data_IF_090824301211
#
_entry.id   IF_090824301211
#
_cell.length_a   1.000
_cell.length_b   1.000
_cell.length_c   1.000
_cell.angle_alpha   90.00
_cell.angle_beta   90.00
_cell.angle_gamma   90.00
#
_symmetry.space_group_name_H-M   'P 1'
#
loop_
_entity.id
_entity.type
_entity.pdbx_description
1 polymer ?
#
# COMPACT_ATOMS: atom_id res chain seq x y z
N UNK A 1 -35.82 -57.23 68.56
CA UNK A 1 -35.50 -56.25 67.39
C UNK A 1 -34.97 -55.21 67.91
N UNK A 2 -33.55 -55.24 67.14
CA UNK A 2 -33.22 -53.96 67.26
C UNK A 2 -33.23 -52.96 66.15
N UNK A 3 -32.92 -52.12 66.42
CA UNK A 3 -32.94 -50.70 65.51
C UNK A 3 -31.99 -50.75 63.85
N UNK A 4 -32.52 -51.13 62.82
CA UNK A 4 -31.69 -50.63 61.76
C UNK A 4 -30.90 -49.79 61.79
N UNK A 5 -29.31 -49.88 61.25
CA UNK A 5 -28.62 -48.36 61.56
C UNK A 5 -28.84 -48.00 59.96
N UNK A 6 -29.04 -46.98 59.55
CA UNK A 6 -28.63 -46.49 58.03
C UNK A 6 -28.04 -47.06 57.46
N UNK A 7 -28.24 -47.39 56.23
CA UNK A 7 -27.21 -47.51 55.21
C UNK A 7 -26.41 -46.66 54.44
N UNK A 8 -24.85 -46.60 54.84
CA UNK A 8 -24.18 -45.64 54.08
C UNK A 8 -24.49 -46.14 53.28
N UNK A 9 -25.23 -45.77 51.53
CA UNK A 9 -24.81 -45.82 50.53
C UNK A 9 -23.34 -45.59 49.98
N UNK A 10 -22.01 -46.33 50.28
CA UNK A 10 -21.09 -46.53 49.51
C UNK A 10 -21.69 -45.97 48.05
N UNK A 11 -21.22 -44.78 47.58
CA UNK A 11 -20.92 -44.19 46.28
C UNK A 11 -19.85 -44.64 45.52
N UNK A 12 -19.43 -45.61 44.69
CA UNK A 12 -18.43 -46.20 43.80
C UNK A 12 -18.25 -44.99 43.15
N UNK A 13 -17.01 -44.39 43.43
CA UNK A 13 -17.03 -43.58 42.58
C UNK A 13 -15.71 -44.16 41.45
N UNK A 14 -16.27 -44.57 40.49
CA UNK A 14 -15.37 -45.40 39.66
C UNK A 14 -14.24 -43.73 39.17
N UNK A 15 -12.92 -44.51 39.14
CA UNK A 15 -12.33 -43.59 38.90
C UNK A 15 -11.54 -43.48 37.60
N UNK A 16 -11.47 -42.00 36.58
CA UNK A 16 -11.05 -41.74 35.92
C UNK A 16 -9.54 -41.10 36.09
N UNK A 17 -9.03 -41.93 35.00
CA UNK A 17 -7.45 -41.79 34.62
C UNK A 17 -7.23 -40.26 34.09
N UNK A 18 -8.47 -39.59 33.29
CA UNK A 18 -8.38 -38.20 32.63
C UNK A 18 -8.60 -37.55 33.84
N UNK A 19 -7.87 -36.67 33.85
CA UNK A 19 -7.74 -35.40 34.76
C UNK A 19 -8.66 -34.67 34.06
N UNK A 20 -9.83 -34.47 34.70
CA UNK A 20 -11.16 -33.87 35.14
C UNK A 20 -11.12 -33.16 35.64
N UNK A 21 -12.39 -32.00 35.82
CA UNK A 21 -13.28 -31.46 36.96
C UNK A 21 -13.26 -32.07 37.95
N UNK A 22 -13.47 -31.78 38.93
CA UNK A 22 -14.31 -31.78 40.20
C UNK A 22 -15.73 -31.21 39.84
N UNK A 23 -16.61 -32.11 40.56
CA UNK A 23 -17.87 -31.36 40.75
C UNK A 23 -17.76 -30.51 41.46
N UNK A 24 -18.45 -28.98 41.05
CA UNK A 24 -18.57 -27.96 41.84
C UNK A 24 -17.26 -26.58 41.62
N UNK A 25 -16.57 -27.61 41.37
CA UNK A 25 -15.44 -26.23 40.48
C UNK A 25 -15.58 -26.18 38.74
N UNK A 26 -15.59 -24.78 38.67
CA UNK A 26 -15.90 -24.44 37.18
C UNK A 26 -14.35 -23.74 36.95
N UNK A 27 -13.93 -24.23 35.66
CA UNK A 27 -12.84 -24.06 35.56
C UNK A 27 -10.97 -24.16 35.98
N UNK A 28 -10.48 -23.98 35.24
CA UNK A 28 -9.08 -24.13 35.97
C UNK A 28 -8.95 -22.63 36.74
N UNK A 29 -8.64 -22.68 38.07
CA UNK A 29 -8.46 -21.51 38.79
C UNK A 29 -7.10 -20.58 38.10
N UNK A 30 -7.40 -19.27 37.75
CA UNK A 30 -5.92 -18.58 37.77
C UNK A 30 -5.57 -17.75 38.75
N UNK A 31 -4.33 -17.89 39.03
CA UNK A 31 -3.63 -16.88 40.07
C UNK A 31 -2.10 -17.46 39.86
N UNK A 32 -1.41 -16.92 41.12
CA UNK A 32 -0.03 -17.96 41.29
C UNK A 32 -0.72 -18.83 42.25
N UNK A 33 0.50 -19.67 41.93
CA UNK A 33 0.73 -21.19 42.91
C UNK A 33 0.98 -20.77 44.58
N UNK A 34 -0.18 -20.76 45.66
CA UNK A 34 0.24 -20.39 46.69
C UNK A 34 0.92 -21.82 47.63
N UNK A 35 0.02 -22.75 47.47
CA UNK A 35 0.31 -24.25 48.01
C UNK A 35 -0.54 -25.63 46.86
N UNK A 36 0.75 -26.44 46.91
CA UNK A 36 0.52 -28.18 46.48
C UNK A 36 0.55 -28.87 47.33
N UNK A 37 -0.18 -29.47 47.96
CA UNK A 37 -0.68 -30.57 47.98
C UNK A 37 -0.55 -32.13 47.50
N UNK A 38 0.32 -33.01 47.69
CA UNK A 38 0.38 -33.96 46.58
C UNK A 38 -0.29 -35.50 48.04
N UNK A 39 -1.38 -36.03 47.27
CA UNK A 39 -1.92 -37.52 48.26
C UNK A 39 -1.13 -38.63 47.48
N UNK A 40 -1.39 -39.55 47.59
CA UNK A 40 -1.51 -41.06 46.39
C UNK A 40 -2.10 -41.08 45.81
N UNK A 41 -3.29 -40.43 45.31
CA UNK A 41 -4.47 -40.36 44.21
C UNK A 41 -4.73 -38.74 43.97
N UNK A 42 -4.13 -37.83 44.40
CA UNK A 42 -4.91 -36.66 43.61
C UNK A 42 -3.32 -35.22 44.13
N UNK A 43 -3.92 -34.36 43.40
CA UNK A 43 -2.68 -33.37 43.68
C UNK A 43 -4.11 -32.05 43.60
N UNK A 44 -3.97 -31.33 44.93
CA UNK A 44 -4.55 -30.29 45.02
C UNK A 44 -3.30 -29.06 44.69
N UNK A 45 -3.80 -28.09 44.08
CA UNK A 45 -3.12 -27.47 43.99
C UNK A 45 -4.20 -25.50 44.72
N UNK A 46 -3.70 -24.81 45.50
CA UNK A 46 -4.29 -23.69 45.71
C UNK A 46 -3.48 -22.52 45.21
N UNK A 47 -4.84 -21.96 45.11
CA UNK A 47 -4.22 -20.76 43.86
C UNK A 47 -4.41 -19.12 44.70
N UNK A 48 -3.45 -18.09 44.85
CA UNK A 48 -4.20 -16.80 44.89
C UNK A 48 -5.18 -16.21 44.42
N UNK A 49 -5.89 -15.24 44.71
CA UNK A 49 -7.67 -14.78 44.25
C UNK A 49 -6.54 -14.07 43.34
N UNK A 50 -7.11 -14.13 41.92
CA UNK A 50 -6.74 -13.89 40.78
C UNK A 50 -7.57 -12.21 40.36
N UNK A 51 -6.77 -11.06 40.61
CA UNK A 51 -7.13 -9.98 40.58
C UNK A 51 -6.78 -9.57 39.05
N UNK A 52 -6.67 -10.10 37.91
CA UNK A 52 -6.26 -9.37 36.25
C UNK A 52 -7.89 -9.40 35.27
N UNK A 53 -7.64 -9.45 34.45
CA UNK A 53 -8.66 -9.25 33.23
C UNK A 53 -9.68 -10.38 32.71
N UNK A 54 -10.81 -11.05 32.87
CA UNK A 54 -11.61 -11.70 32.79
C UNK A 54 -10.94 -12.66 31.07
N UNK A 55 -11.36 -14.05 30.88
CA UNK A 55 -11.28 -14.60 29.48
C UNK A 55 -11.71 -13.87 28.57
N UNK A 56 -13.46 -13.27 29.51
CA UNK A 56 -13.91 -12.52 28.67
C UNK A 56 -13.82 -11.10 27.82
N UNK A 57 -12.94 -10.25 28.57
CA UNK A 57 -12.21 -9.13 28.88
C UNK A 57 -11.08 -9.26 27.90
N UNK A 58 -9.99 -10.19 28.13
CA UNK A 58 -9.26 -10.44 27.21
C UNK A 58 -8.96 -10.47 25.76
N UNK A 59 -10.51 -11.62 25.43
CA UNK A 59 -10.65 -11.66 23.84
C UNK A 59 -11.46 -10.61 23.39
N UNK A 60 -12.54 -9.53 24.32
CA UNK A 60 -13.02 -8.24 23.50
C UNK A 60 -11.44 -7.27 23.32
N UNK A 61 -10.89 -6.91 24.36
CA UNK A 61 -9.62 -6.37 23.83
C UNK A 61 -8.69 -6.70 22.88
N UNK A 62 -8.60 -8.31 22.77
CA UNK A 62 -7.63 -8.54 21.41
C UNK A 62 -8.83 -8.73 19.71
N UNK A 63 -10.02 -8.63 20.03
CA UNK A 63 -10.97 -7.85 19.27
C UNK A 63 -10.78 -6.58 18.64
N UNK A 64 -11.06 -5.55 19.67
CA UNK A 64 -10.37 -4.37 19.73
C UNK A 64 -9.24 -3.74 18.98
N UNK A 65 -8.12 -4.44 19.80
CA UNK A 65 -7.19 -4.10 18.83
C UNK A 65 -6.77 -4.84 17.47
N UNK A 66 -7.16 -6.18 16.93
CA UNK A 66 -7.25 -6.77 15.68
C UNK A 66 -8.23 -5.33 14.84
N UNK A 67 -9.65 -5.41 15.37
CA UNK A 67 -10.44 -4.22 14.51
C UNK A 67 -9.67 -2.67 14.13
N UNK A 68 -8.82 -2.38 14.99
CA UNK A 68 -8.03 -1.08 14.95
C UNK A 68 -6.74 -0.91 14.38
N UNK A 69 -6.23 -2.46 14.23
CA UNK A 69 -4.61 -2.04 13.65
C UNK A 69 -5.57 -2.56 11.35
N UNK A 70 -6.59 -3.53 11.73
CA UNK A 70 -7.15 -3.70 10.36
C UNK A 70 -7.69 -2.07 9.67
N UNK A 71 -8.49 -1.42 10.50
CA UNK A 71 -8.99 -0.41 9.84
C UNK A 71 -7.90 0.62 10.04
N UNK A 72 -6.39 1.03 10.37
CA UNK A 72 -5.58 1.32 10.41
C UNK A 72 -4.91 0.85 9.00
N UNK A 73 -4.83 -0.34 8.85
CA UNK A 73 -3.86 -0.92 7.75
C UNK A 73 -5.06 -0.29 6.03
N UNK A 74 -6.47 -0.55 6.02
CA UNK A 74 -7.26 0.27 5.24
C UNK A 74 -6.98 1.62 4.91
N UNK A 75 -6.68 2.38 5.80
CA UNK A 75 -6.78 3.69 5.80
C UNK A 75 -5.24 3.86 5.16
N UNK A 76 -4.48 3.37 5.29
CA UNK A 76 -3.12 3.48 4.75
C UNK A 76 -3.00 2.90 3.38
N UNK A 77 -4.04 2.35 2.75
CA UNK A 77 -3.94 1.55 1.52
C UNK A 77 -4.89 2.62 0.70
N UNK A 78 -5.69 2.99 1.37
CA UNK A 78 -6.60 3.92 0.48
C UNK A 78 -6.20 5.24 0.33
N UNK A 79 -5.13 5.71 1.71
CA UNK A 79 -3.64 6.82 1.36
C UNK A 79 -3.03 6.61 0.05
N UNK A 80 -2.26 5.65 0.19
CA UNK A 80 -1.01 5.43 -0.69
C UNK A 80 -1.74 5.34 -1.95
N UNK A 81 -3.16 4.24 -2.19
CA UNK A 81 -3.91 4.54 -3.74
C UNK A 81 -4.32 5.91 -4.24
N UNK A 82 -5.12 6.86 -3.32
CA UNK A 82 -5.44 8.07 -3.66
C UNK A 82 -3.85 9.02 -3.91
N UNK A 83 -3.12 9.30 -3.35
CA UNK A 83 -1.78 9.83 -3.34
C UNK A 83 -0.98 8.81 -5.12
N UNK A 84 -1.08 7.54 -5.29
CA UNK A 84 -0.89 7.52 -6.42
C UNK A 84 -1.84 7.83 -7.78
N UNK A 85 -3.13 7.78 -7.16
CA UNK A 85 -4.00 8.48 -8.58
C UNK A 85 -3.96 9.81 -8.92
N UNK A 86 -3.58 10.83 -7.38
CA UNK A 86 -3.27 11.86 -7.64
C UNK A 86 -1.97 11.97 -8.77
N UNK A 87 -0.85 11.25 -8.11
CA UNK A 87 0.48 11.71 -9.19
C UNK A 87 -0.26 11.23 -10.59
N UNK A 88 -0.68 10.41 -10.91
CA UNK A 88 -1.01 9.89 -12.42
C UNK A 88 -1.98 11.07 -12.81
N UNK A 89 -2.83 11.37 -12.27
CA UNK A 89 -3.57 12.88 -13.16
C UNK A 89 -2.83 13.85 -13.08
N UNK A 90 -1.76 14.22 -11.87
CA UNK A 90 -0.90 15.48 -12.42
C UNK A 90 0.14 15.21 -13.50
N UNK A 91 0.63 13.75 -13.83
CA UNK A 91 1.12 13.63 -15.14
C UNK A 91 0.36 13.65 -16.38
N UNK A 92 -0.72 13.48 -16.55
CA UNK A 92 -1.49 13.62 -17.40
C UNK A 92 -1.83 14.80 -17.70
N UNK A 93 -2.13 15.45 -16.80
CA UNK A 93 -2.69 17.12 -17.01
C UNK A 93 -1.28 18.16 -17.29
N UNK A 94 -0.27 17.75 -16.77
CA UNK A 94 0.94 17.87 -17.44
C UNK A 94 1.62 17.84 -18.70
N UNK A 95 1.21 16.36 -18.85
CA UNK A 95 1.44 16.36 -20.98
C UNK A 95 1.00 17.34 -21.23
N UNK A 96 -0.92 17.11 -21.30
CA UNK A 96 -1.85 18.14 -21.56
C UNK A 96 -1.19 19.36 -21.77
N UNK A 97 -0.99 19.95 -20.63
CA UNK A 97 -0.34 21.27 -20.38
C UNK A 97 0.67 21.64 -21.96
N UNK A 98 1.80 20.54 -21.57
CA UNK A 98 2.86 20.46 -22.48
C UNK A 98 2.91 20.52 -24.45
N UNK A 99 1.92 19.72 -24.58
CA UNK A 99 1.68 19.54 -25.54
C UNK A 99 0.47 20.47 -26.42
N UNK A 100 -0.39 21.21 -25.53
CA UNK A 100 -1.06 22.25 -25.78
C UNK A 100 -0.55 23.68 -26.27
N UNK A 101 0.75 23.65 -25.18
CA UNK A 101 1.91 24.70 -25.48
C UNK A 101 2.58 24.88 -26.81
N UNK A 102 3.39 23.36 -26.67
CA UNK A 102 3.87 23.48 -27.91
C UNK A 102 2.67 23.45 -29.36
N UNK A 103 1.66 22.54 -29.07
CA UNK A 103 0.75 22.92 -30.83
C UNK A 103 0.49 24.44 -30.94
N UNK A 104 0.33 25.18 -29.92
CA UNK A 104 0.44 26.69 -30.13
C UNK A 104 0.93 27.16 -30.73
N UNK A 105 2.32 27.60 -30.71
CA UNK A 105 3.58 28.29 -31.28
C UNK A 105 4.93 27.06 -32.13
N UNK A 106 4.60 25.90 -31.84
CA UNK A 106 6.17 25.30 -31.89
C UNK A 106 5.74 23.75 -32.73
N UNK A 107 5.30 23.72 -33.30
CA UNK A 107 4.65 22.19 -34.33
C UNK A 107 5.86 21.61 -34.60
N UNK A 108 5.58 20.67 -34.52
CA UNK A 108 6.82 19.42 -35.03
C UNK A 108 6.79 19.51 -36.10
N UNK A 109 8.36 19.43 -37.18
CA UNK A 109 8.75 19.01 -38.63
C UNK A 109 8.40 17.66 -38.80
N UNK A 110 7.46 17.73 -39.97
CA UNK A 110 7.28 16.58 -40.63
C UNK A 110 8.03 15.66 -41.79
N UNK A 111 9.45 16.60 -41.81
CA UNK A 111 10.37 15.97 -42.61
C UNK A 111 11.64 15.48 -41.72
N UNK A 112 11.24 15.60 -40.61
CA UNK A 112 12.20 14.85 -39.86
C UNK A 112 12.26 13.57 -39.91
N UNK A 113 13.28 12.63 -39.64
CA UNK A 113 13.25 11.02 -39.82
C UNK A 113 13.05 10.63 -38.46
N UNK A 114 13.36 11.56 -36.87
CA UNK A 114 12.37 11.00 -35.86
C UNK A 114 11.79 12.44 -35.98
N UNK A 115 10.78 12.66 -35.50
CA UNK A 115 9.79 13.38 -35.11
C UNK A 115 9.99 14.07 -34.17
N UNK A 116 10.48 13.70 -33.11
CA UNK A 116 11.45 14.26 -32.00
C UNK A 116 12.76 14.86 -31.99
N UNK A 117 13.33 15.06 -32.96
CA UNK A 117 14.46 15.43 -32.83
C UNK A 117 14.76 17.53 -33.28
N UNK A 118 12.84 17.67 -33.51
CA UNK A 118 12.92 19.23 -33.56
C UNK A 118 11.82 19.72 -32.69
N UNK A 119 12.34 20.76 -31.92
CA UNK A 119 11.22 21.23 -30.84
C UNK A 119 10.46 21.78 -31.73
N UNK A 120 10.28 22.39 -32.52
CA UNK A 120 9.47 23.29 -33.33
C UNK A 120 10.09 24.05 -34.20
N UNK A 121 9.53 24.89 -34.55
CA UNK A 121 9.99 25.79 -35.79
C UNK A 121 11.03 27.13 -35.19
N UNK A 122 12.27 27.79 -35.32
CA UNK A 122 13.00 28.46 -34.61
C UNK A 122 13.95 28.75 -35.72
N UNK A 123 13.52 30.15 -35.70
CA UNK A 123 13.65 30.81 -37.46
C UNK A 123 15.34 30.67 -37.09
N UNK A 124 16.23 30.86 -38.21
CA UNK A 124 17.91 30.78 -38.37
C UNK A 124 17.78 32.60 -38.82
N UNK A 125 18.59 33.01 -37.85
CA UNK A 125 19.17 34.36 -37.98
C UNK A 125 19.45 35.14 -39.47
N UNK A 126 19.88 34.04 -40.50
CA UNK A 126 21.04 34.30 -42.05
C UNK A 126 19.91 33.87 -42.33
N UNK A 127 18.55 32.80 -42.12
CA UNK A 127 17.79 32.11 -43.11
C UNK A 127 16.47 32.12 -42.29
N UNK A 128 15.07 33.05 -42.37
CA UNK A 128 14.32 32.78 -41.44
C UNK A 128 13.53 32.23 -42.17
N UNK A 129 13.47 31.31 -43.21
CA UNK A 129 12.37 30.45 -43.84
C UNK A 129 13.01 28.98 -43.41
N UNK A 130 14.34 28.84 -42.86
CA UNK A 130 14.75 27.58 -42.63
C UNK A 130 15.16 27.37 -40.92
N UNK A 131 14.60 26.18 -40.34
CA UNK A 131 14.40 25.98 -39.33
C UNK A 131 16.49 25.46 -38.05
N UNK A 132 16.78 26.64 -37.23
CA UNK A 132 17.81 26.34 -36.67
C UNK A 132 18.42 24.81 -36.13
N UNK A 133 16.83 24.13 -35.92
CA UNK A 133 17.63 22.67 -35.33
C UNK A 133 17.33 21.87 -36.41
N UNK A 134 16.64 21.48 -37.39
CA UNK A 134 16.75 20.52 -38.41
C UNK A 134 17.19 20.92 -39.69
N UNK A 135 17.18 22.46 -40.05
CA UNK A 135 17.52 22.80 -41.35
C UNK A 135 16.15 22.79 -42.20
N UNK A 136 15.46 22.31 -41.72
CA UNK A 136 13.75 21.81 -42.63
C UNK A 136 13.05 23.28 -43.09
N UNK A 137 12.59 23.83 -44.06
CA UNK A 137 11.57 24.66 -44.26
C UNK A 137 10.50 25.41 -43.02
N UNK A 138 10.36 26.04 -43.04
CA UNK A 138 8.86 26.38 -42.17
C UNK A 138 8.01 25.70 -42.68
N UNK A 139 7.68 25.45 -43.61
CA UNK A 139 6.57 24.83 -44.30
C UNK A 139 6.36 23.54 -43.70
N UNK A 140 7.51 23.34 -43.68
CA UNK A 140 6.91 21.38 -42.95
C UNK A 140 7.11 21.40 -41.56
N UNK A 141 6.79 22.31 -40.71
CA UNK A 141 6.63 22.44 -39.27
C UNK A 141 5.14 22.66 -39.17
N UNK A 142 4.51 21.33 -39.65
CA UNK A 142 3.12 21.57 -39.10
C UNK A 142 2.60 20.37 -39.03
N UNK A 143 2.94 19.48 -37.72
CA UNK A 143 2.93 18.23 -37.31
C UNK A 143 2.44 18.73 -35.68
N UNK A 144 1.32 18.25 -35.86
CA UNK A 144 0.77 18.46 -34.11
C UNK A 144 0.86 17.20 -33.29
N UNK A 145 1.73 17.17 -32.15
CA UNK A 145 1.72 16.22 -31.22
C UNK A 145 0.59 15.73 -30.68
N UNK A 146 0.24 14.52 -30.12
CA UNK A 146 -0.94 13.79 -29.51
C UNK A 146 -0.50 13.35 -28.13
N UNK A 147 -1.37 13.90 -27.25
CA UNK A 147 -1.07 13.23 -25.78
C UNK A 147 -0.65 11.97 -25.36
N UNK A 148 -1.74 10.95 -26.34
CA UNK A 148 -1.39 9.73 -26.59
C UNK A 148 -0.76 8.85 -27.02
N UNK A 149 0.40 10.04 -27.65
CA UNK A 149 1.55 9.32 -29.09
C UNK A 149 2.86 8.29 -27.34
N UNK A 150 2.99 7.14 -27.92
CA UNK A 150 4.03 6.11 -27.21
C UNK A 150 5.44 6.52 -26.86
N UNK A 151 5.58 6.82 -27.50
CA UNK A 151 7.24 7.64 -28.07
C UNK A 151 7.42 9.23 -27.47
N UNK A 152 6.26 9.96 -26.88
CA UNK A 152 5.75 11.35 -26.45
C UNK A 152 6.36 11.12 -24.56
N UNK A 153 7.09 10.85 -23.89
CA UNK A 153 7.15 10.81 -22.84
C UNK A 153 7.24 12.05 -22.28
N UNK A 154 7.21 12.03 -20.68
CA UNK A 154 7.10 13.45 -20.30
C UNK A 154 8.20 13.97 -20.42
N UNK A 155 8.92 13.20 -19.87
CA UNK A 155 10.57 13.25 -20.37
C UNK A 155 10.67 14.24 -21.02
N UNK A 156 10.87 13.73 -21.98
CA UNK A 156 10.91 14.30 -23.50
C UNK A 156 9.98 15.53 -24.08
N UNK A 157 8.36 15.69 -23.81
CA UNK A 157 7.94 16.65 -23.04
C UNK A 157 8.55 18.07 -22.78
N UNK A 158 9.23 17.68 -21.53
CA UNK A 158 9.70 18.50 -20.65
C UNK A 158 10.97 19.30 -21.17
N UNK A 159 11.86 18.43 -21.74
CA UNK A 159 12.77 18.52 -22.40
C UNK A 159 12.56 19.81 -24.06
N UNK A 160 11.57 19.56 -24.22
CA UNK A 160 10.97 20.26 -25.31
C UNK A 160 10.85 21.60 -25.29
N UNK A 161 9.77 21.79 -23.78
CA UNK A 161 9.33 22.92 -23.19
C UNK A 161 10.96 23.62 -22.45
N UNK A 162 11.92 22.96 -22.21
CA UNK A 162 12.61 23.89 -22.23
C UNK A 162 13.67 24.01 -23.49
N UNK A 163 13.84 23.39 -24.60
CA UNK A 163 14.36 24.00 -25.59
C UNK A 163 13.57 24.95 -26.01
N UNK A 164 12.37 25.40 -26.01
CA UNK A 164 11.62 26.16 -26.10
C UNK A 164 12.01 27.56 -25.34
N UNK A 165 11.43 27.24 -24.27
CA UNK A 165 11.99 28.34 -23.29
C UNK A 165 13.45 29.40 -23.17
N UNK A 166 14.65 28.13 -23.50
CA UNK A 166 15.91 28.66 -23.22
C UNK A 166 16.53 28.78 -24.81
N UNK A 167 15.97 28.58 -26.26
CA UNK A 167 15.84 29.25 -27.11
C UNK A 167 16.76 28.29 -28.07
N UNK A 168 17.60 26.91 -27.46
CA UNK A 168 19.01 26.30 -28.09
C UNK A 168 18.78 25.01 -27.77
N UNK A 169 19.71 24.06 -27.74
CA UNK A 169 19.70 22.62 -28.46
C UNK A 169 19.74 21.87 -27.33
N UNK A 170 18.59 20.96 -27.51
CA UNK A 170 18.52 19.79 -27.15
C UNK A 170 19.63 18.67 -27.62
N UNK A 171 20.50 18.16 -26.92
CA UNK A 171 20.97 17.32 -27.65
C UNK A 171 20.68 16.23 -27.12
N UNK A 172 19.29 15.05 -27.53
CA UNK A 172 19.31 13.94 -27.41
C UNK A 172 20.14 13.09 -28.10
N UNK A 173 21.26 13.04 -28.20
CA UNK A 173 22.70 11.79 -28.23
C UNK A 173 21.85 10.46 -27.95
N UNK A 174 21.16 10.11 -28.76
CA UNK A 174 20.60 8.49 -28.83
C UNK A 174 21.96 7.51 -28.64
N UNK A 175 22.16 6.99 -28.03
CA UNK A 175 23.42 5.79 -27.65
C UNK A 175 23.39 4.48 -28.37
N UNK A 176 23.38 4.83 -29.66
CA UNK A 176 23.47 3.49 -30.25
C UNK A 176 23.87 3.78 -31.98
N UNK A 177 25.04 3.74 -31.99
CA UNK A 177 26.18 3.37 -33.24
C UNK A 177 25.99 1.69 -32.98
#
# INVERSE_FOLDING_TARGET
WPPKTPEMEVVSTSYSPVPGLVEGLSGFGLGEVCSVACGRYFTAIALEPYTGPTEAQLTAELREKRSRTEALRRARREAKEKKRRARARAVEQERQTIVAFLNDGHLGCSACANKWDCVGFVPDTFRPTFCVVCGHERDQHNLQRQVDDPDLTIEVLRDFKLGVEYHLPISNSNPRA
#
